data_IF_739199857957
#
_entry.id   IF_739199857957
#
_cell.length_a   1.000
_cell.length_b   1.000
_cell.length_c   1.000
_cell.angle_alpha   90.00
_cell.angle_beta   90.00
_cell.angle_gamma   90.00
#
_symmetry.space_group_name_H-M   'P 1'
#
loop_
_entity.id
_entity.type
_entity.pdbx_description
1 polymer ?
#
# COMPACT_ATOMS: atom_id res chain seq x y z
N UNK A 1 16.18 -6.36 13.91
CA UNK A 1 15.73 -6.40 12.25
C UNK A 1 14.40 -6.51 12.41
N UNK A 2 13.65 -5.66 11.04
CA UNK A 2 12.74 -5.67 11.27
C UNK A 2 12.13 -6.49 9.61
N UNK A 3 10.99 -6.85 9.57
CA UNK A 3 10.34 -7.38 8.63
C UNK A 3 9.16 -6.19 8.00
N UNK A 4 9.24 -6.48 6.95
CA UNK A 4 7.92 -5.90 5.98
C UNK A 4 7.45 -6.71 5.17
N UNK A 5 6.09 -7.29 5.85
CA UNK A 5 5.30 -8.48 5.10
C UNK A 5 4.29 -7.89 4.42
N UNK A 6 3.98 -8.06 2.98
CA UNK A 6 3.01 -7.76 2.11
C UNK A 6 1.62 -8.72 2.26
N UNK A 7 0.83 -8.04 3.05
CA UNK A 7 -1.01 -8.92 3.07
C UNK A 7 -1.54 -8.87 2.52
N UNK A 8 -1.46 -7.84 1.57
CA UNK A 8 -2.19 -7.96 -0.10
C UNK A 8 -1.07 -7.22 -1.04
N UNK A 9 -1.80 -7.98 -2.36
CA UNK A 9 -0.29 -7.11 -3.22
C UNK A 9 -1.44 -6.30 -4.66
N UNK A 10 -2.67 -6.09 -4.81
CA UNK A 10 -3.12 -5.93 -5.97
C UNK A 10 -3.52 -4.41 -5.24
N UNK A 11 -3.90 -3.34 -6.39
CA UNK A 11 -4.46 -2.36 -5.78
C UNK A 11 -6.08 -2.44 -5.67
N UNK A 12 -6.67 -1.48 -5.57
CA UNK A 12 -8.17 -1.01 -5.31
C UNK A 12 -9.04 -2.26 -5.89
N UNK A 13 -9.84 -2.78 -5.16
CA UNK A 13 -10.77 -3.52 -5.84
C UNK A 13 -10.17 -5.38 -6.21
N UNK A 14 -8.80 -5.26 -5.57
CA UNK A 14 -8.24 -6.93 -5.56
C UNK A 14 -8.17 -7.92 -7.31
N UNK A 15 -7.64 -8.90 -7.10
CA UNK A 15 -7.84 -9.44 -7.76
C UNK A 15 -7.91 -11.27 -7.88
N UNK A 16 -9.30 -11.92 -8.17
CA UNK A 16 -10.18 -10.81 -9.71
C UNK A 16 -10.66 -9.71 -8.67
N UNK A 17 -11.13 -9.04 -9.88
CA UNK A 17 -12.11 -7.65 -9.15
C UNK A 17 -13.68 -8.42 -8.72
N UNK A 18 -14.67 -7.99 -8.04
CA UNK A 18 -15.76 -8.38 -8.17
C UNK A 18 -16.91 -8.11 -9.22
N UNK A 19 -16.55 -6.93 -9.38
CA UNK A 19 -17.38 -6.62 -10.73
C UNK A 19 -16.80 -6.38 -12.02
N UNK A 20 -15.29 -7.43 -12.14
CA UNK A 20 -14.48 -7.66 -13.48
C UNK A 20 -14.73 -8.59 -14.26
N UNK A 21 -14.96 -8.62 -15.06
CA UNK A 21 -14.87 -10.26 -16.30
C UNK A 21 -13.76 -9.76 -17.45
N UNK A 22 -12.90 -9.40 -17.32
CA UNK A 22 -11.77 -9.23 -17.68
C UNK A 22 -11.00 -10.07 -18.30
N UNK A 23 -10.07 -10.17 -19.46
CA UNK A 23 -9.45 -11.72 -19.50
C UNK A 23 -8.62 -12.15 -18.41
N UNK A 24 -8.00 -11.04 -17.67
CA UNK A 24 -7.23 -12.21 -16.62
C UNK A 24 -7.98 -11.71 -15.42
N UNK A 25 -9.13 -11.02 -14.64
CA UNK A 25 -10.04 -11.89 -13.47
C UNK A 25 -10.57 -13.27 -14.01
N UNK A 26 -11.25 -13.21 -15.66
CA UNK A 26 -11.96 -14.61 -15.80
C UNK A 26 -11.15 -15.62 -15.74
N UNK A 27 -9.50 -15.35 -16.34
CA UNK A 27 -8.39 -16.69 -16.16
C UNK A 27 -8.20 -16.94 -15.01
N UNK A 28 -8.23 -15.88 -13.64
CA UNK A 28 -7.65 -16.20 -12.36
C UNK A 28 -8.86 -16.72 -11.60
N UNK A 29 -9.86 -16.89 -12.32
CA UNK A 29 -11.58 -17.58 -11.51
C UNK A 29 -11.73 -18.63 -12.56
N UNK A 30 -10.99 -19.18 -13.42
CA UNK A 30 -11.01 -20.33 -14.41
C UNK A 30 -9.69 -21.38 -13.90
N UNK A 31 -8.61 -20.65 -13.87
CA UNK A 31 -7.27 -21.09 -13.36
C UNK A 31 -6.71 -20.37 -12.64
N UNK A 32 -6.40 -20.12 -10.98
CA UNK A 32 -5.64 -20.01 -10.52
C UNK A 32 -4.37 -20.51 -9.98
N UNK A 33 -3.83 -21.37 -10.81
CA UNK A 33 -2.64 -21.71 -10.72
C UNK A 33 -1.89 -20.62 -11.49
N UNK A 34 -2.13 -20.01 -12.54
CA UNK A 34 -1.92 -19.11 -13.73
C UNK A 34 -2.30 -18.04 -13.27
N UNK A 35 -3.11 -17.63 -12.50
CA UNK A 35 -3.28 -15.99 -12.32
C UNK A 35 -3.77 -16.44 -11.22
N UNK A 36 -2.62 -16.41 -10.09
CA UNK A 36 -3.66 -16.51 -9.28
C UNK A 36 -3.95 -15.01 -7.81
N UNK A 37 -5.25 -15.28 -7.00
CA UNK A 37 -6.00 -14.57 -6.82
C UNK A 37 -4.78 -13.49 -5.62
N UNK A 38 -5.38 -12.44 -5.23
CA UNK A 38 -4.53 -11.75 -4.71
C UNK A 38 -5.83 -10.50 -3.94
N UNK A 39 -5.49 -10.00 -2.78
CA UNK A 39 -6.09 -9.11 -1.73
C UNK A 39 -5.65 -7.69 -1.98
N UNK A 40 -6.13 -6.77 -1.88
CA UNK A 40 -5.87 -5.30 -2.06
C UNK A 40 -5.16 -5.09 -0.92
N UNK A 41 -4.11 -4.27 -1.13
CA UNK A 41 -2.82 -3.98 -0.70
C UNK A 41 -3.05 -3.50 0.66
N UNK A 42 -2.01 -4.36 1.65
CA UNK A 42 -1.96 -3.78 3.50
C UNK A 42 -0.49 -4.74 3.79
N UNK A 43 0.05 -3.78 4.01
CA UNK A 43 1.71 -4.35 4.70
C UNK A 43 1.45 -4.62 6.38
N UNK A 44 2.07 -5.30 6.96
CA UNK A 44 3.12 -5.16 8.12
C UNK A 44 3.93 -5.22 8.23
N UNK A 45 4.69 -4.10 9.31
CA UNK A 45 6.26 -3.70 9.78
C UNK A 45 6.01 -4.88 11.16
N UNK A 46 7.02 -5.76 11.00
CA UNK A 46 7.26 -6.56 12.31
C UNK A 46 8.60 -6.41 12.89
N UNK A 47 8.62 -6.36 14.16
CA UNK A 47 9.54 -6.13 15.08
C UNK A 47 9.77 -6.66 16.50
N UNK A 48 10.21 -7.51 17.01
CA UNK A 48 10.54 -7.78 18.28
C UNK A 48 9.04 -8.27 18.69
N UNK A 49 8.51 -8.98 17.71
CA UNK A 49 6.99 -9.66 18.18
C UNK A 49 5.54 -8.49 18.35
N UNK A 50 5.88 -7.13 17.99
CA UNK A 50 4.92 -6.15 17.23
C UNK A 50 5.26 -5.94 16.38
N UNK A 51 4.12 -5.51 15.82
CA UNK A 51 3.25 -5.10 14.64
C UNK A 51 2.31 -4.17 14.39
N UNK A 52 3.17 -3.65 13.32
CA UNK A 52 2.09 -1.80 12.85
C UNK A 52 1.68 -2.37 11.71
N UNK A 53 0.31 -2.27 11.19
CA UNK A 53 -0.35 -2.05 9.78
C UNK A 53 0.12 -0.55 8.83
N UNK A 54 0.55 -1.23 8.05
CA UNK A 54 0.42 0.06 6.90
C UNK A 54 -0.97 -0.11 5.90
N UNK A 55 -1.69 1.03 5.94
CA UNK A 55 -3.03 0.89 5.81
C UNK A 55 -3.59 0.03 6.43
N UNK A 56 -5.49 0.43 6.39
CA UNK A 56 -6.26 -0.89 7.12
C UNK A 56 -7.67 -0.69 5.86
N UNK A 57 -7.26 -1.60 5.12
CA UNK A 57 -7.73 -2.02 3.61
C UNK A 57 -9.35 -2.79 3.94
N UNK A 58 -10.19 -2.78 2.85
CA UNK A 58 -11.55 -3.86 2.72
C UNK A 58 -10.88 -4.96 2.99
N UNK A 59 -10.03 -5.51 2.71
CA UNK A 59 -9.25 -7.43 2.80
C UNK A 59 -9.01 -7.81 4.22
N UNK A 60 -8.51 -6.64 5.26
CA UNK A 60 -8.47 -6.72 6.93
C UNK A 60 -8.81 -7.96 7.19
N UNK A 61 -9.83 -8.02 7.68
CA UNK A 61 -10.16 -9.84 7.90
C UNK A 61 -9.49 -10.68 7.70
N UNK A 62 -9.24 -11.07 6.19
CA UNK A 62 -9.26 -12.04 5.55
C UNK A 62 -8.13 -12.17 5.86
N UNK A 63 -6.91 -10.83 5.54
CA UNK A 63 -5.48 -11.04 5.88
C UNK A 63 -4.96 -11.13 6.96
N UNK A 64 -5.97 -10.72 8.38
CA UNK A 64 -5.46 -10.93 10.07
C UNK A 64 -5.89 -12.46 9.66
N UNK A 65 -6.64 -12.88 9.28
CA UNK A 65 -6.97 -14.35 9.73
C UNK A 65 -5.57 -15.10 8.70
N UNK A 66 -5.19 -15.31 7.71
CA UNK A 66 -4.27 -15.52 6.84
C UNK A 66 -3.15 -15.65 7.54
N UNK A 67 -2.66 -14.76 8.40
CA UNK A 67 -1.31 -14.15 8.90
C UNK A 67 -1.29 -14.61 10.72
N UNK A 68 -0.89 -15.51 10.91
CA UNK A 68 -0.67 -16.38 12.59
C UNK A 68 -0.38 -14.88 13.20
N UNK A 69 0.45 -14.13 12.92
CA UNK A 69 1.23 -13.28 13.62
C UNK A 69 0.24 -12.04 14.02
N UNK A 70 -0.72 -12.29 13.45
CA UNK A 70 -2.01 -11.06 13.41
C UNK A 70 -2.89 -11.29 14.24
N UNK A 71 -3.01 -12.97 14.50
CA UNK A 71 -4.09 -13.38 15.09
C UNK A 71 -4.21 -13.20 16.73
N UNK A 72 -5.00 -12.50 17.24
CA UNK A 72 -5.13 -13.38 18.94
C UNK A 72 -4.32 -14.20 19.59
N UNK A 73 -4.14 -14.27 20.50
CA UNK A 73 -3.26 -14.82 21.55
C UNK A 73 -4.24 -15.39 22.78
N UNK A 74 -4.44 -16.38 23.17
CA UNK A 74 -5.43 -17.07 24.29
C UNK A 74 -4.72 -16.59 25.16
N UNK A 75 -3.17 -16.37 25.59
CA UNK A 75 -2.37 -15.95 26.86
C UNK A 75 -2.79 -14.54 27.15
N UNK A 76 -3.19 -13.53 25.97
CA UNK A 76 -3.21 -12.19 26.29
C UNK A 76 -4.78 -12.28 26.36
N UNK A 77 -5.91 -13.06 26.65
CA UNK A 77 -7.12 -12.91 26.75
C UNK A 77 -8.22 -12.93 26.00
N UNK A 78 -9.72 -13.18 26.53
CA UNK A 78 -10.34 -13.64 25.24
C UNK A 78 -10.67 -12.29 24.09
N UNK A 79 -10.16 -11.13 24.20
CA UNK A 79 -10.62 -10.37 23.34
C UNK A 79 -9.16 -9.43 23.37
N UNK A 80 -8.45 -9.50 22.61
CA UNK A 80 -7.00 -8.81 22.54
C UNK A 80 -6.30 -9.03 20.66
N UNK A 81 -5.38 -8.36 20.46
CA UNK A 81 -5.23 -8.11 19.25
C UNK A 81 -3.79 -7.40 19.76
N UNK A 82 -2.83 -8.11 18.50
CA UNK A 82 -1.05 -8.00 18.46
C UNK A 82 -0.89 -7.23 17.67
N UNK A 83 -2.14 -6.42 17.18
CA UNK A 83 -1.62 -5.03 16.28
C UNK A 83 -1.48 -3.91 16.94
N UNK A 84 -0.43 -3.38 17.39
CA UNK A 84 -0.12 -2.09 17.94
C UNK A 84 -0.21 -0.88 17.45
N UNK A 85 -0.62 -0.87 15.72
CA UNK A 85 -0.90 0.70 15.77
C UNK A 85 -0.74 0.76 14.27
N UNK A 86 -1.61 1.36 13.18
CA UNK A 86 -1.68 1.30 11.91
C UNK A 86 -1.01 2.86 11.70
N UNK A 87 -0.72 2.88 10.00
CA UNK A 87 0.03 4.18 9.43
C UNK A 87 -0.95 4.31 8.28
N UNK A 88 -1.51 5.34 7.88
CA UNK A 88 -2.13 5.42 6.63
C UNK A 88 -1.48 6.05 5.67
N UNK A 89 -1.45 5.96 4.63
CA UNK A 89 -0.36 6.57 3.20
C UNK A 89 -1.61 7.65 2.79
N UNK A 90 -2.92 7.10 2.58
CA UNK A 90 -3.65 7.93 2.15
C UNK A 90 -4.72 7.88 2.68
N UNK A 91 -5.92 8.64 1.91
CA UNK A 91 -7.68 8.54 2.63
C UNK A 91 -8.29 7.96 1.43
N UNK A 92 -7.87 7.07 0.88
CA UNK A 92 -7.86 6.15 -0.36
C UNK A 92 -9.03 5.00 0.32
N UNK A 93 -10.27 4.68 -0.21
CA UNK A 93 -11.20 3.92 0.52
C UNK A 93 -10.25 2.25 0.61
N UNK A 94 -9.54 2.09 -0.05
CA UNK A 94 -8.97 0.90 -0.14
C UNK A 94 -7.98 0.67 0.83
N UNK A 95 -7.39 1.86 1.15
CA UNK A 95 -6.63 1.99 2.88
C UNK A 95 -7.31 2.30 3.56
N UNK A 96 -8.33 2.68 4.40
CA UNK A 96 -9.22 3.41 4.99
C UNK A 96 -10.06 2.84 6.02
N UNK A 97 -11.03 1.56 4.78
CA UNK A 97 -12.35 0.85 5.47
C UNK A 97 -11.91 -0.30 5.73
N UNK A 98 -10.74 -1.05 6.70
CA UNK A 98 -10.55 -1.94 7.59
C UNK A 98 -10.66 -1.08 9.11
N UNK A 99 -10.36 0.30 9.20
CA UNK A 99 -10.29 0.65 10.40
C UNK A 99 -12.06 0.69 10.97
N UNK A 100 -13.21 1.01 10.32
CA UNK A 100 -14.23 0.57 10.28
C UNK A 100 -14.36 -1.09 10.52
N UNK A 101 -13.90 -1.86 10.50
CA UNK A 101 -13.92 -3.48 10.71
C UNK A 101 -13.34 -3.02 12.18
N UNK A 102 -12.19 -3.08 12.73
CA UNK A 102 -11.55 -2.82 13.50
C UNK A 102 -12.81 -2.11 15.16
N UNK A 103 -13.80 -1.76 14.65
CA UNK A 103 -14.62 -0.76 15.80
C UNK A 103 -14.65 -1.55 16.99
N UNK A 104 -14.48 -3.12 17.17
CA UNK A 104 -14.78 -4.20 18.17
C UNK A 104 -14.58 -3.81 19.43
N UNK A 105 -14.32 -2.47 19.95
CA UNK A 105 -13.59 -2.09 21.28
C UNK A 105 -12.11 -2.24 21.87
N UNK A 106 -11.57 -2.47 20.65
CA UNK A 106 -10.01 -2.28 20.90
C UNK A 106 -9.38 -0.83 20.82
N UNK A 107 -8.62 -0.27 21.36
CA UNK A 107 -8.01 1.01 21.46
C UNK A 107 -6.80 0.54 19.78
N UNK A 108 -7.56 1.96 19.07
CA UNK A 108 -6.24 1.40 18.19
C UNK A 108 -5.26 2.88 17.37
N UNK A 109 -4.15 3.16 18.03
CA UNK A 109 -3.06 4.09 17.49
C UNK A 109 -2.91 4.19 16.18
N UNK A 110 -3.16 5.27 15.42
CA UNK A 110 -3.30 5.52 14.02
C UNK A 110 -2.44 6.74 13.51
N UNK A 111 -1.41 6.61 12.79
CA UNK A 111 -0.75 7.08 12.25
C UNK A 111 -0.96 8.01 10.95
N UNK A 112 -0.98 9.26 10.58
CA UNK A 112 -1.72 9.47 9.21
C UNK A 112 -1.02 11.51 9.33
N UNK A 113 -1.01 12.07 7.88
CA UNK A 113 -1.10 13.14 7.68
C UNK A 113 -2.18 14.37 8.62
N UNK A 114 -1.82 15.17 9.13
CA UNK A 114 -3.22 16.05 9.19
C UNK A 114 -4.14 16.43 8.66
N UNK A 115 -3.71 16.25 7.38
CA UNK A 115 -4.58 16.30 6.07
C UNK A 115 -5.68 15.17 6.33
N UNK A 116 -5.38 14.19 5.99
CA UNK A 116 -5.30 12.64 5.93
C UNK A 116 -6.48 12.42 7.41
N UNK A 117 -5.72 12.93 8.46
CA UNK A 117 -6.86 12.94 9.53
C UNK A 117 -8.07 13.86 9.62
N UNK A 118 -8.04 14.77 9.30
CA UNK A 118 -9.06 16.23 8.97
C UNK A 118 -10.24 15.16 7.75
N UNK A 119 -9.89 14.67 6.86
CA UNK A 119 -10.48 14.09 6.34
C UNK A 119 -11.39 12.76 7.00
N UNK A 120 -10.76 12.03 7.73
CA UNK A 120 -11.32 10.55 8.00
C UNK A 120 -12.52 11.63 9.31
N UNK A 121 -11.86 12.40 10.36
CA UNK A 121 -12.50 13.10 10.98
C UNK A 121 -13.95 13.48 10.91
N UNK A 122 -13.98 14.68 9.59
CA UNK A 122 -15.14 14.69 8.38
C UNK A 122 -16.29 13.86 8.34
N UNK A 123 -15.58 12.56 8.02
CA UNK A 123 -16.60 11.34 8.13
C UNK A 123 -17.46 11.24 9.11
N UNK A 124 -18.43 11.03 8.86
CA UNK A 124 -19.61 10.45 10.32
C UNK A 124 -19.04 8.78 10.80
N UNK A 125 -19.23 7.94 9.55
CA UNK A 125 -18.94 6.61 9.72
C UNK A 125 -17.14 6.45 10.95
N UNK A 126 -16.53 7.02 10.59
CA UNK A 126 -15.45 7.00 11.51
C UNK A 126 -15.56 7.17 13.09
N UNK A 127 -16.82 7.69 13.43
CA UNK A 127 -17.17 8.29 14.87
C UNK A 127 -17.31 7.02 15.31
N UNK A 128 -17.71 5.96 14.55
CA UNK A 128 -17.71 4.26 15.16
C UNK A 128 -16.63 3.80 16.30
N UNK A 129 -15.31 4.86 16.13
CA UNK A 129 -14.11 4.49 16.65
C UNK A 129 -14.15 4.92 18.33
N UNK A 130 -15.12 5.98 18.30
CA UNK A 130 -15.08 6.73 19.41
C UNK A 130 -16.22 6.78 20.48
N UNK A 131 -16.59 5.02 20.78
CA UNK A 131 -17.91 4.61 21.24
C UNK A 131 -17.39 4.36 22.63
N UNK A 132 -16.08 4.61 22.92
CA UNK A 132 -15.72 4.52 23.96
C UNK A 132 -14.38 5.24 24.27
N UNK A 133 -14.18 5.58 25.72
CA UNK A 133 -12.84 6.92 26.18
C UNK A 133 -11.90 5.83 25.49
N UNK A 134 -10.54 6.66 24.47
CA UNK A 134 -9.26 6.39 23.73
C UNK A 134 -9.56 4.93 22.99
N UNK A 135 -11.16 4.86 22.72
CA UNK A 135 -10.71 3.66 21.30
C UNK A 135 -9.84 4.23 19.74
N UNK A 136 -9.72 5.25 20.02
CA UNK A 136 -8.67 6.01 18.92
C UNK A 136 -8.11 7.06 19.10
N UNK A 137 -6.67 6.82 19.03
CA UNK A 137 -5.32 8.00 19.05
C UNK A 137 -5.40 8.32 17.83
N UNK A 138 -5.23 9.48 17.39
CA UNK A 138 -4.37 9.95 16.47
C UNK A 138 -3.03 10.28 16.97
N UNK A 139 -1.93 9.79 15.96
CA UNK A 139 -0.58 10.67 16.01
C UNK A 139 -0.31 11.35 14.46
N UNK A 140 0.06 12.57 14.71
CA UNK A 140 0.72 13.05 13.52
C UNK A 140 2.03 12.62 13.09
N UNK A 141 1.81 12.44 11.88
CA UNK A 141 2.83 12.13 10.99
C UNK A 141 2.77 13.46 9.86
N UNK A 142 4.46 14.14 10.21
CA UNK A 142 4.43 15.15 9.23
C UNK A 142 5.64 14.55 8.37
N UNK A 143 5.54 14.74 6.98
CA UNK A 143 6.11 14.54 5.87
C UNK A 143 7.79 15.35 5.98
N UNK A 144 8.65 14.08 5.63
CA UNK A 144 9.56 14.25 5.92
C UNK A 144 10.59 14.45 7.67
N UNK A 145 9.49 14.04 8.51
CA UNK A 145 10.26 14.27 9.83
C UNK A 145 10.14 12.63 10.61
N UNK A 146 11.33 12.35 10.75
CA UNK A 146 11.36 10.72 11.14
C UNK A 146 10.64 10.49 12.90
N UNK A 147 9.77 9.29 12.72
CA UNK A 147 9.19 9.09 14.11
C UNK A 147 9.60 7.41 14.67
N UNK A 148 9.59 7.10 15.58
CA UNK A 148 9.54 5.60 16.43
C UNK A 148 8.64 4.71 15.47
N UNK A 149 8.69 4.11 14.92
CA UNK A 149 7.34 3.28 14.55
C UNK A 149 7.30 2.23 15.34
N UNK A 150 8.93 1.38 15.85
CA UNK A 150 8.49 0.33 16.23
C UNK A 150 10.02 0.87 17.54
N UNK A 151 10.21 0.01 18.58
CA UNK A 151 11.51 -0.08 19.13
C UNK A 151 12.77 -0.10 18.11
N UNK A 152 13.63 0.58 17.76
CA UNK A 152 14.77 0.62 16.84
C UNK A 152 13.93 0.49 15.32
N UNK A 153 12.60 1.14 15.38
CA UNK A 153 12.90 0.74 13.66
C UNK A 153 12.09 2.25 13.59
N UNK A 154 12.46 3.41 12.68
CA UNK A 154 12.17 4.75 12.09
C UNK A 154 11.56 4.38 11.25
N UNK A 155 10.03 5.47 11.05
CA UNK A 155 9.49 5.72 9.77
C UNK A 155 9.41 6.94 9.30
N UNK A 156 9.36 7.38 8.50
CA UNK A 156 9.78 9.16 7.31
C UNK A 156 8.47 8.55 6.56
N UNK A 157 7.57 9.71 6.58
CA UNK A 157 6.98 9.83 5.27
C UNK A 157 7.56 10.60 4.16
N UNK A 158 7.72 10.34 2.99
CA UNK A 158 7.45 11.54 1.93
C UNK A 158 6.27 11.52 0.98
N UNK A 159 6.45 12.61 0.73
CA UNK A 159 5.32 13.39 -0.18
C UNK A 159 5.48 12.65 -1.31
N UNK A 160 4.05 12.49 -2.13
CA UNK A 160 4.08 11.75 -3.24
C UNK A 160 2.87 12.32 -4.41
N UNK A 161 1.91 12.81 -3.99
CA UNK A 161 0.75 13.17 -4.66
C UNK A 161 0.16 14.26 -3.47
N UNK A 162 -0.67 15.16 -4.14
CA UNK A 162 -1.66 15.95 -3.28
C UNK A 162 -3.03 15.49 -4.02
N UNK A 163 -3.00 14.55 -4.75
CA UNK A 163 -4.66 14.28 -4.80
C UNK A 163 -5.21 13.35 -3.85
N UNK A 164 -6.56 13.67 -3.81
CA UNK A 164 -7.51 13.32 -2.47
C UNK A 164 -8.28 12.99 -3.19
N UNK A 165 -8.71 11.24 -2.87
CA UNK A 165 -9.65 10.80 -3.32
C UNK A 165 -10.92 11.19 -3.47
N UNK A 166 -11.80 11.11 -4.20
CA UNK A 166 -13.08 11.80 -4.53
C UNK A 166 -13.99 12.75 -3.79
N UNK A 167 -14.21 12.22 -2.32
CA UNK A 167 -14.86 12.43 -1.55
C UNK A 167 -14.23 13.45 -0.58
N UNK A 168 -12.86 13.53 -0.75
CA UNK A 168 -12.37 14.33 -0.24
C UNK A 168 -11.61 15.62 -0.68
N UNK A 169 -12.08 15.72 -2.05
CA UNK A 169 -11.79 17.11 -3.02
C UNK A 169 -12.04 18.14 -2.30
N UNK A 170 -12.97 18.33 -1.76
CA UNK A 170 -13.40 20.17 -0.91
C UNK A 170 -12.17 20.07 0.25
N UNK A 171 -11.25 18.98 0.39
CA UNK A 171 -10.04 19.66 1.34
C UNK A 171 -8.93 20.01 0.99
N UNK A 172 -8.53 19.86 -0.61
CA UNK A 172 -7.33 20.10 -0.90
C UNK A 172 -7.21 21.69 -1.03
N UNK A 173 -8.52 22.12 -1.40
CA UNK A 173 -8.25 23.77 -1.56
C UNK A 173 -7.77 24.33 -0.65
N UNK A 174 -7.44 24.25 0.61
CA UNK A 174 -6.64 24.92 2.24
C UNK A 174 -5.45 23.66 2.87
N UNK A 175 -5.33 22.60 1.83
CA UNK A 175 -3.99 22.08 2.36
C UNK A 175 -3.07 22.80 2.07
N UNK A 176 -2.09 21.87 3.14
CA UNK A 176 -0.67 21.78 3.34
C UNK A 176 -0.38 21.01 2.36
N UNK A 177 0.70 21.44 0.75
CA UNK A 177 1.04 20.25 -0.22
C UNK A 177 2.23 19.12 0.91
N UNK A 178 1.84 17.61 -0.15
CA UNK A 178 2.99 16.38 0.20
C UNK A 178 2.27 16.05 1.38
N UNK A 179 0.34 15.88 1.96
CA UNK A 179 0.30 15.90 2.65
C UNK A 179 -1.34 14.46 2.48
N UNK A 180 -1.67 14.56 0.95
CA UNK A 180 -2.66 13.90 0.89
C UNK A 180 -2.44 12.24 0.49
N UNK A 181 -1.41 12.14 -0.32
CA UNK A 181 -0.60 10.81 -0.70
C UNK A 181 0.67 10.98 -0.10
N UNK A 182 1.87 9.63 0.84
CA UNK A 182 2.94 9.68 1.14
C UNK A 182 3.44 8.47 1.22
N UNK A 183 4.46 8.22 0.34
CA UNK A 183 5.38 7.00 0.71
C UNK A 183 5.92 7.12 1.81
N UNK A 184 6.85 5.58 2.11
CA UNK A 184 6.99 5.48 3.88
C UNK A 184 8.73 5.17 3.65
N UNK A 185 9.59 5.24 4.18
CA UNK A 185 10.79 4.99 4.55
C UNK A 185 10.89 4.01 5.62
N UNK A 186 11.13 2.78 5.76
CA UNK A 186 10.80 1.86 7.21
C UNK A 186 12.88 2.11 7.40
N UNK A 187 13.45 1.92 8.56
CA UNK A 187 15.27 2.01 8.68
C UNK A 187 15.31 1.33 10.23
N UNK A 188 16.21 0.46 10.08
CA UNK A 188 16.38 -0.55 11.39
C UNK A 188 18.02 -0.45 11.26
N UNK A 189 18.94 -0.38 12.10
CA UNK A 189 20.12 -0.86 12.44
C UNK A 189 21.04 -0.95 10.49
N UNK A 190 20.42 0.18 10.38
CA UNK A 190 21.08 0.62 9.26
C UNK A 190 20.43 -0.04 7.56
N UNK A 191 19.68 -0.55 8.11
CA UNK A 191 18.93 -1.20 6.70
C UNK A 191 17.49 0.18 6.56
N UNK A 192 17.39 -0.23 5.40
CA UNK A 192 16.27 0.59 4.66
C UNK A 192 15.41 -0.31 3.77
N UNK A 193 13.88 -0.16 3.86
CA UNK A 193 13.12 -0.12 2.96
C UNK A 193 12.33 0.86 2.64
N UNK A 194 12.37 1.25 1.31
CA UNK A 194 11.34 2.34 0.66
C UNK A 194 9.97 1.76 0.24
N UNK A 195 8.96 2.23 0.96
CA UNK A 195 7.35 1.41 0.20
C UNK A 195 6.47 2.33 -0.32
N UNK A 196 6.18 2.68 -1.70
CA UNK A 196 5.87 3.43 -2.58
C UNK A 196 5.08 3.47 -3.31
N UNK A 197 3.21 2.88 -2.64
CA UNK A 197 2.52 1.78 -3.46
C UNK A 197 2.02 2.82 -4.76
N UNK A 198 1.93 3.90 -4.42
CA UNK A 198 1.28 5.23 -6.09
C UNK A 198 2.46 5.95 -5.75
N UNK A 199 3.08 6.29 -7.33
CA UNK A 199 3.76 6.77 -7.78
C UNK A 199 3.59 7.57 -9.24
N UNK A 200 3.55 8.54 -9.14
CA UNK A 200 2.90 9.59 -9.91
C UNK A 200 4.17 10.10 -10.90
N UNK A 201 5.24 10.47 -10.09
CA UNK A 201 6.52 10.66 -10.57
C UNK A 201 7.71 10.22 -9.54
N UNK A 202 8.93 10.08 -10.50
CA UNK A 202 10.23 9.88 -10.40
C UNK A 202 11.03 11.09 -10.26
N UNK A 203 10.80 11.98 -9.56
CA UNK A 203 11.57 12.82 -8.64
C UNK A 203 13.08 12.50 -8.27
N UNK A 204 14.17 13.39 -8.19
CA UNK A 204 15.21 13.62 -7.90
C UNK A 204 15.25 12.44 -6.41
N UNK A 205 14.99 13.42 -5.72
CA UNK A 205 14.89 12.99 -4.11
C UNK A 205 13.94 11.53 -3.95
N UNK A 206 13.06 11.24 -4.74
CA UNK A 206 13.05 9.84 -4.52
C UNK A 206 13.74 8.82 -5.08
N UNK A 207 14.23 8.90 -5.91
CA UNK A 207 15.81 8.20 -6.84
C UNK A 207 16.36 8.36 -5.67
N UNK A 208 16.97 9.38 -5.08
CA UNK A 208 18.09 9.28 -4.35
C UNK A 208 17.36 8.39 -3.10
N UNK A 209 16.59 8.59 -2.73
CA UNK A 209 15.36 7.81 -1.52
C UNK A 209 15.41 6.28 -1.69
N UNK A 210 15.89 5.61 -3.26
CA UNK A 210 15.37 4.36 -3.36
C UNK A 210 16.90 4.02 -3.61
N UNK A 211 17.76 4.83 -4.55
CA UNK A 211 19.13 4.32 -4.40
C UNK A 211 20.25 4.41 -2.91
N UNK A 212 19.61 5.11 -1.71
CA UNK A 212 20.01 4.53 -0.45
C UNK A 212 19.35 3.56 -0.05
N UNK A 213 18.57 3.15 -0.80
CA UNK A 213 17.82 1.56 0.02
C UNK A 213 18.48 0.00 -0.40
N UNK A 214 18.28 -1.01 0.77
CA UNK A 214 18.13 -1.98 0.55
C UNK A 214 17.19 -3.13 -0.21
N UNK A 215 15.76 -2.40 -0.03
CA UNK A 215 14.96 -2.58 -0.84
C UNK A 215 13.88 -1.91 -1.16
N UNK A 216 13.19 -1.85 -2.34
CA UNK A 216 12.28 -0.69 -2.56
C UNK A 216 10.69 -1.89 -2.63
N UNK A 217 9.70 -1.18 -2.65
CA UNK A 217 8.42 -1.84 -2.87
C UNK A 217 7.58 -0.60 -3.48
N UNK A 218 7.59 -0.87 -4.78
CA UNK A 218 7.25 0.16 -5.75
C UNK A 218 5.70 0.28 -6.85
N UNK A 219 5.35 0.70 -6.91
CA UNK A 219 4.04 0.69 -7.65
C UNK A 219 4.36 0.22 -9.09
N UNK A 220 3.28 -0.81 -9.41
CA UNK A 220 3.37 -1.54 -10.22
C UNK A 220 1.39 -1.74 -11.08
N UNK A 221 1.35 -0.41 -10.50
CA UNK A 221 -0.48 -0.83 -10.91
C UNK A 221 -0.79 -0.74 -12.23
N UNK A 222 -0.28 -0.18 -13.04
CA UNK A 222 0.05 -0.11 -14.93
C UNK A 222 1.09 -0.91 -15.29
N UNK A 223 0.54 -1.55 -16.43
CA UNK A 223 1.88 -2.16 -17.40
C UNK A 223 2.03 -0.64 -18.45
N UNK A 224 0.97 -0.46 -18.72
CA UNK A 224 0.91 0.75 -19.86
C UNK A 224 0.03 1.99 -19.52
N UNK A 225 0.23 3.03 -20.11
CA UNK A 225 -0.49 3.88 -19.71
C UNK A 225 -2.46 3.82 -20.33
N UNK A 226 -1.94 2.93 -21.27
CA UNK A 226 -3.73 3.11 -21.89
C UNK A 226 -4.58 1.71 -21.23
N UNK A 227 -3.68 1.37 -20.21
CA UNK A 227 -4.37 -0.33 -19.78
C UNK A 227 -5.52 -0.21 -19.51
N UNK A 228 -5.74 0.95 -18.67
CA UNK A 228 -7.38 0.80 -18.35
C UNK A 228 -8.82 0.90 -19.44
N UNK A 229 -7.84 1.79 -20.39
CA UNK A 229 -8.80 2.24 -21.68
C UNK A 229 -8.90 1.07 -22.18
N UNK A 230 -7.67 0.38 -22.09
CA UNK A 230 -7.78 -1.29 -23.02
C UNK A 230 -9.10 -2.15 -22.53
N UNK A 231 -8.72 -2.49 -21.44
CA UNK A 231 -9.99 -2.87 -20.48
C UNK A 231 -11.45 -2.52 -20.67
N UNK A 232 -11.77 -1.19 -20.43
CA UNK A 232 -12.98 -0.64 -20.68
C UNK A 232 -12.94 0.67 -21.37
N UNK A 233 -13.56 0.93 -22.34
CA UNK A 233 -13.01 2.40 -23.06
C UNK A 233 -13.85 3.63 -21.82
N UNK A 234 -13.14 4.93 -22.17
CA UNK A 234 -13.79 5.88 -21.51
C UNK A 234 -13.42 6.22 -19.89
N UNK A 235 -12.12 5.27 -19.29
CA UNK A 235 -11.47 4.99 -18.12
C UNK A 235 -10.24 6.11 -18.43
N UNK A 236 -10.03 7.08 -17.76
CA UNK A 236 -8.77 7.97 -17.37
C UNK A 236 -7.30 6.70 -17.77
N UNK A 237 -6.12 7.40 -18.35
CA UNK A 237 -5.22 7.26 -18.62
C UNK A 237 -4.26 6.94 -16.91
N UNK A 238 -3.20 5.71 -17.41
CA UNK A 238 -2.77 5.89 -15.77
C UNK A 238 -1.69 6.99 -15.04
N UNK A 239 -1.32 7.72 -15.96
CA UNK A 239 -0.90 8.75 -15.59
C UNK A 239 -1.76 10.17 -15.12
N UNK A 240 -3.61 9.86 -15.62
CA UNK A 240 -4.21 10.79 -15.22
C UNK A 240 -4.62 10.44 -13.58
N UNK A 241 -4.21 9.34 -13.63
CA UNK A 241 -4.66 8.93 -12.11
C UNK A 241 -3.43 8.72 -11.40
N UNK A 242 -2.43 9.59 -11.38
CA UNK A 242 -1.07 9.57 -10.10
C UNK A 242 -0.46 8.22 -10.46
N UNK A 243 -0.12 7.63 -11.88
CA UNK A 243 0.59 6.64 -11.75
C UNK A 243 1.14 6.36 -13.10
N UNK A 244 3.06 6.22 -12.84
CA UNK A 244 3.75 6.02 -14.01
C UNK A 244 3.31 5.05 -14.40
N UNK A 245 3.37 4.23 -15.25
CA UNK A 245 3.11 2.92 -16.25
C UNK A 245 4.50 2.17 -15.74
N UNK A 246 4.30 0.53 -15.85
CA UNK A 246 5.80 -0.06 -15.70
C UNK A 246 6.71 -0.11 -16.98
N UNK A 247 5.97 -0.12 -18.04
CA UNK A 247 6.70 -0.34 -19.00
C UNK A 247 6.83 0.93 -19.94
N UNK A 248 7.76 1.22 -20.78
CA UNK A 248 7.36 2.13 -22.01
C UNK A 248 8.94 2.98 -21.56
N UNK A 249 9.67 3.65 -22.30
CA UNK A 249 10.78 4.58 -22.66
C UNK A 249 10.99 5.16 -21.14
N UNK A 250 10.17 6.06 -20.77
CA UNK A 250 10.12 6.60 -19.52
C UNK A 250 8.88 5.98 -18.70
N UNK A 251 8.84 4.62 -18.58
CA UNK A 251 8.47 3.89 -17.50
C UNK A 251 9.28 3.43 -16.51
N UNK A 252 8.44 2.62 -14.98
CA UNK A 252 9.20 3.05 -14.14
C UNK A 252 10.65 1.79 -14.20
N UNK A 253 10.47 1.03 -14.86
CA UNK A 253 11.40 0.16 -15.32
C UNK A 253 12.81 0.68 -15.79
N UNK A 254 12.26 1.09 -17.13
CA UNK A 254 13.25 2.50 -17.78
C UNK A 254 14.36 3.07 -16.66
N UNK A 255 13.52 4.38 -16.58
CA UNK A 255 13.59 5.13 -15.45
C UNK A 255 14.47 4.91 -14.08
N UNK A 256 14.30 3.25 -13.86
CA UNK A 256 15.14 2.60 -12.91
C UNK A 256 16.28 1.96 -12.88
N UNK A 257 16.44 1.59 -14.14
CA UNK A 257 16.90 0.85 -14.94
C UNK A 257 18.88 0.57 -14.66
N UNK A 258 18.74 2.17 -14.45
CA UNK A 258 20.68 1.94 -13.78
C UNK A 258 20.56 2.03 -11.95
N UNK A 259 19.71 1.82 -11.11
CA UNK A 259 19.30 1.62 -10.13
C UNK A 259 20.00 0.40 -9.59
N UNK A 260 20.99 0.49 -8.73
CA UNK A 260 22.41 -1.00 -8.20
C UNK A 260 21.90 -0.76 -6.99
N UNK A 261 21.78 -1.91 -6.32
CA UNK A 261 21.62 -2.24 -4.95
C UNK A 261 20.66 -2.83 -4.17
N UNK A 262 19.25 -1.69 -4.49
CA UNK A 262 18.49 -2.44 -3.65
C UNK A 262 18.01 -3.89 -4.59
N UNK A 263 16.80 -4.01 -3.80
CA UNK A 263 16.16 -5.51 -4.42
C UNK A 263 14.57 -4.30 -4.64
N UNK A 264 14.28 -5.09 -5.76
CA UNK A 264 13.24 -3.94 -6.42
C UNK A 264 12.08 -4.51 -6.83
N UNK A 265 10.71 -4.22 -6.18
CA UNK A 265 9.60 -5.41 -5.92
C UNK A 265 8.40 -4.37 -6.63
N UNK A 266 7.86 -5.20 -7.53
CA UNK A 266 6.37 -4.75 -7.84
C UNK A 266 5.30 -4.97 -6.57
N UNK A 267 4.94 -3.82 -6.54
CA UNK A 267 3.33 -3.99 -5.46
C UNK A 267 2.28 -3.48 -6.11
N UNK A 268 0.92 -3.27 -5.47
CA UNK A 268 -0.31 -2.77 -5.91
C UNK A 268 -0.39 -2.20 -7.00
N UNK A 269 -0.67 -4.38 -7.48
CA UNK A 269 -1.13 -4.74 -9.02
C UNK A 269 -2.68 -4.16 -9.92
N UNK A 270 -2.93 -3.43 -10.48
CA UNK A 270 -4.50 -3.61 -10.46
C UNK A 270 -4.72 -4.87 -11.10
N UNK A 271 -6.06 -5.31 -11.35
CA UNK A 271 -6.74 -6.46 -12.06
C UNK A 271 -6.42 -6.62 -13.37
N UNK A 272 -6.30 -5.82 -14.29
CA UNK A 272 -6.24 -5.66 -15.47
C UNK A 272 -4.86 -5.59 -15.84
N UNK A 273 -3.31 -5.89 -14.80
CA UNK A 273 -2.00 -5.27 -15.17
C UNK A 273 -1.33 -7.03 -16.13
N UNK A 274 -1.10 -7.31 -16.90
CA UNK A 274 -0.62 -8.35 -17.26
C UNK A 274 0.32 -9.35 -16.62
N UNK A 275 1.14 -8.86 -15.98
CA UNK A 275 2.15 -9.15 -15.34
C UNK A 275 1.58 -10.15 -14.33
N UNK A 276 0.17 -10.22 -13.83
CA UNK A 276 -0.65 -11.33 -13.05
C UNK A 276 -0.66 -12.30 -13.67
N UNK A 277 -0.63 -12.65 -14.87
CA UNK A 277 -0.72 -14.07 -15.74
C UNK A 277 1.17 -14.59 -15.71
N UNK A 278 0.75 -15.61 -14.93
CA UNK A 278 2.08 -16.94 -14.71
C UNK A 278 2.83 -16.48 -16.09
N UNK A 279 2.66 -16.72 -17.20
CA UNK A 279 3.05 -17.03 -18.55
C UNK A 279 3.23 -15.69 -19.23
N UNK A 280 2.70 -14.50 -19.42
CA UNK A 280 2.67 -13.46 -19.76
C UNK A 280 4.30 -13.08 -20.25
N UNK A 281 4.78 -12.60 -21.99
CA UNK A 281 5.29 -11.86 -21.67
C UNK A 281 6.39 -10.43 -21.28
N UNK A 282 5.29 -9.87 -20.54
CA UNK A 282 5.00 -8.38 -19.71
C UNK A 282 6.08 -9.45 -18.22
N UNK A 283 5.49 -10.49 -18.23
CA UNK A 283 6.04 -11.09 -16.67
C UNK A 283 7.54 -11.34 -16.68
N UNK A 284 7.84 -12.27 -17.85
CA UNK A 284 8.98 -12.66 -18.28
C UNK A 284 10.14 -10.98 -18.41
N UNK A 285 9.40 -10.13 -19.22
CA UNK A 285 10.14 -8.88 -19.52
C UNK A 285 10.68 -8.49 -17.95
N UNK A 286 9.69 -8.08 -16.89
CA UNK A 286 9.92 -7.67 -15.76
C UNK A 286 11.10 -8.25 -14.76
N UNK A 287 10.84 -9.74 -14.89
CA UNK A 287 11.94 -10.71 -14.24
C UNK A 287 13.17 -10.36 -14.93
N UNK A 288 13.16 -10.77 -16.12
CA UNK A 288 14.56 -10.26 -16.93
C UNK A 288 15.24 -9.06 -16.45
N UNK A 289 14.65 -7.57 -16.44
CA UNK A 289 14.69 -6.66 -16.08
C UNK A 289 15.07 -6.75 -14.36
N UNK A 290 15.09 -7.73 -13.28
CA UNK A 290 15.97 -7.74 -12.55
C UNK A 290 14.76 -7.30 -11.32
N UNK A 291 13.46 -7.58 -11.71
CA UNK A 291 12.85 -6.70 -11.22
C UNK A 291 11.76 -8.26 -10.24
N UNK A 292 11.56 -7.93 -9.55
CA UNK A 292 10.55 -9.48 -8.67
C UNK A 292 8.82 -8.69 -8.11
N UNK A 293 8.09 -10.06 -8.54
CA UNK A 293 6.59 -9.24 -8.40
C UNK A 293 6.08 -9.65 -7.68
N UNK A 294 5.40 -8.91 -6.29
CA UNK A 294 4.87 -9.25 -4.97
C UNK A 294 3.44 -10.13 -4.88
N UNK A 295 3.89 -11.39 -3.94
CA UNK A 295 2.56 -12.07 -4.04
C UNK A 295 2.46 -12.20 -3.03
N UNK A 296 0.93 -12.06 -2.21
CA UNK A 296 0.33 -12.13 -0.93
C UNK A 296 1.16 -12.76 0.55
N UNK A 297 1.40 -12.45 1.31
CA UNK A 297 2.44 -12.78 2.03
C UNK A 297 4.28 -12.60 2.01
N UNK A 298 4.46 -11.55 1.06
CA UNK A 298 5.76 -11.80 0.48
C UNK A 298 6.35 -10.62 1.50
N UNK A 299 7.50 -11.13 1.97
CA UNK A 299 8.61 -10.35 2.88
C UNK A 299 9.55 -9.93 2.54
N UNK A 300 10.14 -8.54 3.08
CA UNK A 300 11.33 -7.72 2.91
C UNK A 300 11.84 -7.71 3.75
#
# INVERSE_FOLDING_TARGET
MFTLQLLGTAAGGGFPQWNCACALCDLSRRDPVRCTPRLQLQAVVRSQGRNVLLNAGPDLRVQIEATPTLQPRPENGRRNTPIDAIVLTSADLDQVLGLLLMREFQPLRVYATPLVRRVLEANSFFRMLERVPQQLTWVAMLPGEPFELLPGVTCTAIPMSDDLPYYAKSFGASAEPGQAVVGLILASEGKKVVYTPAVGQISEALYQGYAAADAIAVDGTFWSDDELQRAQPGTPLAREIGHVPMSGEDGMMAQLAKLRGPRKVFVHLNNTNPILDRQSDERKAVLAGGWEIAEDGWEL
#
